data_IF_462854522707
#
_entry.id   IF_462854522707
#
_cell.length_a   1.000
_cell.length_b   1.000
_cell.length_c   1.000
_cell.angle_alpha   90.00
_cell.angle_beta   90.00
_cell.angle_gamma   90.00
#
_symmetry.space_group_name_H-M   'P 1'
#
loop_
_entity.id
_entity.type
_entity.pdbx_description
1 polymer ?
#
# COMPACT_ATOMS: atom_id res chain seq x y z
N UNK A 1 -10.16 -0.16 25.56
CA UNK A 1 -9.36 0.33 24.52
C UNK A 1 -9.36 2.12 24.10
N UNK A 2 -8.56 2.59 24.11
CA UNK A 2 -8.52 4.29 23.61
C UNK A 2 -8.38 4.15 22.66
N UNK A 3 -9.39 4.67 21.58
CA UNK A 3 -9.01 5.23 20.48
C UNK A 3 -7.91 6.55 20.59
N UNK A 4 -6.98 6.44 19.96
CA UNK A 4 -6.07 7.40 19.87
C UNK A 4 -6.40 8.06 18.28
N UNK A 5 -7.39 9.06 18.51
CA UNK A 5 -7.49 9.92 17.21
C UNK A 5 -6.40 10.43 16.83
N UNK A 6 -5.86 9.89 15.32
CA UNK A 6 -4.93 10.69 14.69
C UNK A 6 -4.72 11.67 14.31
N UNK A 7 -5.78 12.60 14.50
CA UNK A 7 -6.28 13.78 14.39
C UNK A 7 -5.20 14.54 15.91
N UNK A 8 -4.97 13.92 16.61
CA UNK A 8 -4.26 14.74 18.28
C UNK A 8 -2.95 14.34 18.16
N UNK A 9 -1.93 13.88 17.07
CA UNK A 9 -1.05 13.93 17.34
C UNK A 9 -0.54 14.86 16.45
N UNK A 10 -1.16 15.53 15.17
CA UNK A 10 -0.23 16.59 14.34
C UNK A 10 -0.37 18.27 15.20
N UNK A 11 -0.83 18.29 16.47
CA UNK A 11 -1.29 19.85 17.17
C UNK A 11 -0.31 19.63 18.40
N UNK A 12 0.67 18.88 18.83
CA UNK A 12 1.71 19.22 19.86
C UNK A 12 3.11 18.97 19.50
N UNK A 13 3.48 20.34 19.75
CA UNK A 13 5.05 20.42 19.86
C UNK A 13 5.55 21.73 18.82
N UNK A 14 5.34 23.13 20.04
CA UNK A 14 6.36 24.29 20.17
C UNK A 14 7.31 24.18 20.85
N UNK A 15 8.40 24.52 20.34
CA UNK A 15 9.70 24.34 21.13
C UNK A 15 10.49 23.36 21.30
N UNK A 16 11.67 23.12 20.16
CA UNK A 16 12.84 23.24 20.26
C UNK A 16 13.46 23.46 19.15
N UNK A 17 14.80 23.32 18.58
CA UNK A 17 15.89 24.14 17.20
C UNK A 17 15.69 22.35 16.37
N UNK A 18 14.43 21.98 16.06
CA UNK A 18 14.61 20.69 15.47
C UNK A 18 13.56 21.39 13.88
N UNK A 19 13.67 21.32 12.74
CA UNK A 19 12.65 21.68 11.66
C UNK A 19 11.61 21.31 11.91
N UNK A 20 10.41 21.66 12.32
CA UNK A 20 9.03 21.33 12.64
C UNK A 20 8.69 20.97 10.78
N UNK A 21 8.31 19.62 10.54
CA UNK A 21 7.77 19.33 9.10
C UNK A 21 6.40 19.85 9.08
N UNK A 22 6.55 20.97 7.95
CA UNK A 22 5.57 21.82 7.89
C UNK A 22 4.66 21.41 6.69
N UNK A 23 4.13 20.28 6.18
CA UNK A 23 3.58 19.83 5.06
C UNK A 23 3.15 20.97 3.76
N UNK A 24 3.40 20.73 2.61
CA UNK A 24 3.28 21.44 1.56
C UNK A 24 1.40 20.59 0.52
N UNK A 25 0.96 22.01 0.53
CA UNK A 25 -0.40 21.11 -0.34
C UNK A 25 -0.58 19.97 -1.04
N UNK A 26 0.56 19.59 -1.54
CA UNK A 26 0.94 18.41 -2.35
C UNK A 26 0.99 17.21 -1.71
N UNK A 27 1.58 17.60 -0.56
CA UNK A 27 2.09 16.26 0.42
C UNK A 27 0.99 15.96 1.13
N UNK A 28 -0.01 16.86 1.44
CA UNK A 28 -1.29 16.56 1.96
C UNK A 28 -2.48 15.87 1.16
N UNK A 29 -2.40 16.45 -0.32
CA UNK A 29 -2.95 15.43 -1.46
C UNK A 29 -3.00 14.37 -1.65
N UNK A 30 -1.02 14.16 -1.51
CA UNK A 30 -0.64 12.44 -1.55
C UNK A 30 -1.25 12.15 -0.23
N UNK A 31 -0.93 12.56 0.63
CA UNK A 31 -1.46 11.54 1.69
C UNK A 31 -2.68 11.26 1.50
N UNK A 32 -3.61 11.96 1.47
CA UNK A 32 -5.12 11.84 1.52
C UNK A 32 -5.11 10.65 0.16
N UNK A 33 -4.73 10.50 -0.76
CA UNK A 33 -4.66 9.60 -2.20
C UNK A 33 -4.01 8.52 -1.48
N UNK A 34 -3.34 8.49 -0.95
CA UNK A 34 -2.37 6.80 -0.06
C UNK A 34 -3.43 6.09 0.72
N UNK A 35 -4.40 7.59 2.09
CA UNK A 35 -5.12 7.06 2.66
C UNK A 35 -6.46 6.10 2.28
N UNK A 36 -6.98 7.11 0.83
CA UNK A 36 -8.27 5.85 0.15
C UNK A 36 -7.63 4.88 -0.52
N UNK A 37 -6.63 4.96 -1.19
CA UNK A 37 -5.80 3.46 -2.35
C UNK A 37 -5.70 2.63 -0.87
N UNK A 38 -4.99 3.00 0.07
CA UNK A 38 -4.52 2.25 1.43
C UNK A 38 -5.96 1.23 2.04
N UNK A 39 -6.78 1.78 1.78
CA UNK A 39 -8.05 1.23 2.32
C UNK A 39 -8.97 -0.01 1.29
N UNK A 40 -8.77 0.53 -0.28
CA UNK A 40 -9.46 -0.26 -1.11
C UNK A 40 -8.38 -1.57 -0.95
N UNK A 41 -7.13 -1.38 -1.14
CA UNK A 41 -5.92 -2.34 -1.38
C UNK A 41 -5.91 -3.48 0.06
N UNK A 42 -5.95 -3.12 1.04
CA UNK A 42 -6.25 -3.92 2.44
C UNK A 42 -7.68 -4.87 2.14
N UNK A 43 -9.05 -3.75 1.47
CA UNK A 43 -10.12 -4.74 1.33
C UNK A 43 -9.89 -6.02 0.24
N UNK A 44 -9.43 -5.54 -0.54
CA UNK A 44 -8.99 -6.74 -1.86
C UNK A 44 -7.91 -7.77 -0.99
N UNK A 45 -6.88 -7.45 -0.74
CA UNK A 45 -6.10 -8.16 0.14
C UNK A 45 -7.21 -9.11 1.08
N UNK A 46 -7.49 -8.91 1.65
CA UNK A 46 -9.06 -9.48 2.51
C UNK A 46 -9.66 -10.39 2.08
N UNK A 47 -9.90 -9.50 0.95
CA UNK A 47 -11.04 -10.75 0.08
C UNK A 47 -10.10 -11.83 -0.57
N UNK A 48 -9.42 -11.56 -0.70
CA UNK A 48 -8.52 -12.51 -1.75
C UNK A 48 -8.05 -13.45 -0.21
N UNK A 49 -7.46 -13.09 0.58
CA UNK A 49 -7.38 -14.12 2.02
C UNK A 49 -8.07 -15.05 1.97
N UNK A 50 -9.26 -14.41 2.29
CA UNK A 50 -10.92 -15.61 2.49
C UNK A 50 -11.22 -16.52 1.61
N UNK A 51 -11.15 -15.74 0.54
CA UNK A 51 -11.36 -16.99 -0.78
C UNK A 51 -10.65 -18.10 -1.31
N UNK A 52 -9.03 -17.66 -0.96
CA UNK A 52 -7.95 -18.48 -0.71
C UNK A 52 -8.41 -19.55 0.08
N UNK A 53 -8.03 -19.44 1.45
CA UNK A 53 -8.86 -19.56 2.84
C UNK A 53 -10.10 -20.98 2.46
N UNK A 54 -10.99 -20.29 2.14
CA UNK A 54 -11.74 -21.60 1.78
C UNK A 54 -11.36 -22.35 0.19
N UNK A 55 -10.25 -22.26 -0.25
CA UNK A 55 -10.15 -22.66 -2.10
C UNK A 55 -11.19 -22.64 -2.97
N UNK A 56 -11.54 -21.54 -2.53
CA UNK A 56 -12.27 -20.60 -3.83
C UNK A 56 -11.75 -19.98 -4.93
N UNK A 57 -11.01 -20.40 -5.54
CA UNK A 57 -9.73 -20.47 -6.66
C UNK A 57 -10.32 -19.23 -7.55
N UNK A 58 -11.65 -19.62 -7.86
CA UNK A 58 -12.67 -18.31 -9.07
C UNK A 58 -12.31 -17.38 -8.11
N UNK A 59 -13.18 -17.44 -6.97
CA UNK A 59 -12.73 -16.09 -6.59
C UNK A 59 -11.24 -15.27 -6.05
N UNK A 60 -10.52 -16.42 -5.59
CA UNK A 60 -9.33 -15.78 -5.78
C UNK A 60 -8.73 -14.72 -6.54
N UNK A 61 -8.44 -15.19 -7.64
CA UNK A 61 -8.67 -14.98 -9.01
C UNK A 61 -9.28 -13.69 -9.53
N UNK A 62 -10.66 -13.58 -9.24
CA UNK A 62 -11.24 -12.02 -9.34
C UNK A 62 -10.81 -11.33 -8.30
N UNK A 63 -10.55 -11.46 -7.22
CA UNK A 63 -10.27 -10.06 -5.92
C UNK A 63 -8.35 -10.01 -6.48
N UNK A 64 -7.96 -11.22 -7.03
CA UNK A 64 -6.51 -10.67 -7.67
C UNK A 64 -6.53 -9.67 -8.77
N UNK A 65 -7.50 -10.05 -9.44
CA UNK A 65 -7.91 -9.25 -10.65
C UNK A 65 -8.14 -7.44 -10.46
N UNK A 66 -8.75 -7.57 -8.97
CA UNK A 66 -9.37 -6.25 -8.19
C UNK A 66 -8.15 -5.76 -7.82
N UNK A 67 -6.97 -6.37 -7.13
CA UNK A 67 -5.72 -5.81 -6.10
C UNK A 67 -4.78 -5.33 -7.16
N UNK A 68 -4.90 -6.17 -8.55
CA UNK A 68 -4.04 -5.62 -9.47
C UNK A 68 -4.19 -4.44 -10.59
N UNK A 69 -5.70 -4.38 -10.31
CA UNK A 69 -6.24 -3.26 -10.85
C UNK A 69 -6.14 -1.63 -10.12
N UNK A 70 -6.39 -1.89 -8.69
CA UNK A 70 -6.24 -0.78 -7.85
C UNK A 70 -5.17 -0.30 -7.12
N UNK A 71 -4.01 -1.82 -7.44
CA UNK A 71 -2.40 -1.04 -7.09
C UNK A 71 -1.90 -0.44 -8.43
N UNK A 72 -2.24 -0.67 -10.02
CA UNK A 72 -1.80 0.16 -10.84
C UNK A 72 -2.80 1.50 -10.56
N UNK A 73 -3.90 1.73 -10.22
CA UNK A 73 -4.90 2.74 -10.30
C UNK A 73 -3.86 4.20 -8.88
N UNK A 74 -3.42 3.47 -7.87
CA UNK A 74 -3.18 4.02 -6.95
C UNK A 74 -1.85 4.07 -7.15
N UNK A 75 -1.03 3.86 -8.29
CA UNK A 75 0.53 4.02 -8.05
C UNK A 75 0.46 4.94 -9.38
N UNK A 76 -0.04 5.25 -10.62
CA UNK A 76 -0.58 6.28 -11.35
C UNK A 76 -1.08 7.41 -10.82
N UNK A 77 -2.13 7.43 -9.75
CA UNK A 77 -2.34 8.35 -8.62
C UNK A 77 -1.58 9.10 -7.60
N UNK A 78 -0.24 7.90 -7.11
CA UNK A 78 0.68 8.66 -6.10
C UNK A 78 2.09 9.33 -7.32
N UNK A 79 1.66 8.90 -8.44
CA UNK A 79 3.14 9.60 -9.51
C UNK A 79 2.75 10.85 -10.07
N UNK A 80 1.36 11.24 -9.90
CA UNK A 80 1.02 12.79 -9.84
C UNK A 80 1.72 13.95 -9.43
N UNK A 81 1.74 13.52 -7.78
CA UNK A 81 2.12 14.03 -6.68
C UNK A 81 3.77 14.78 -6.72
N UNK A 82 4.13 15.78 -6.87
CA UNK A 82 5.54 16.09 -6.89
C UNK A 82 5.65 16.70 -5.04
N UNK A 83 5.86 15.75 -3.95
CA UNK A 83 6.17 16.21 -2.97
C UNK A 83 7.43 16.48 -2.41
N UNK A 84 7.27 16.95 -0.48
CA UNK A 84 8.62 17.87 -0.20
C UNK A 84 9.48 16.40 0.05
N UNK A 85 11.02 17.06 0.04
CA UNK A 85 11.99 16.09 0.35
C UNK A 85 11.75 15.76 1.49
N UNK A 86 11.13 15.65 2.17
CA UNK A 86 11.28 15.30 3.79
C UNK A 86 10.03 14.21 3.82
N UNK A 87 9.38 13.63 2.04
CA UNK A 87 8.09 12.42 2.37
C UNK A 87 8.48 11.94 1.26
N UNK A 88 9.76 12.45 0.65
CA UNK A 88 9.71 11.39 -0.92
C UNK A 88 10.06 9.90 -0.57
N UNK A 89 10.85 9.77 0.80
CA UNK A 89 11.46 8.46 0.75
C UNK A 89 10.49 7.54 1.13
N UNK A 90 9.17 8.30 1.84
CA UNK A 90 7.68 7.61 1.98
C UNK A 90 7.28 7.47 0.99
N UNK A 91 6.99 8.04 0.19
CA UNK A 91 6.48 7.88 -1.47
C UNK A 91 6.73 7.15 -2.20
N UNK A 92 8.75 6.71 -2.48
CA UNK A 92 9.04 5.92 -2.71
C UNK A 92 9.20 4.66 -2.49
N UNK A 93 8.75 4.34 -1.30
CA UNK A 93 8.76 3.17 -0.71
C UNK A 93 7.39 2.65 -0.92
N UNK A 94 5.96 3.51 -0.85
CA UNK A 94 5.10 3.07 -0.99
C UNK A 94 4.72 2.58 -2.50
N UNK A 95 5.16 3.31 -3.38
CA UNK A 95 4.95 3.07 -4.62
C UNK A 95 5.76 1.70 -5.16
N UNK A 96 7.17 1.46 -4.50
CA UNK A 96 7.69 0.21 -4.17
C UNK A 96 6.23 -0.85 -4.03
N UNK A 97 5.55 -0.75 -2.83
CA UNK A 97 5.08 -1.51 -2.38
C UNK A 97 3.43 -1.80 -3.09
N UNK A 98 3.15 -0.65 -4.03
CA UNK A 98 2.41 -0.70 -4.88
C UNK A 98 2.94 -1.53 -6.12
N UNK A 99 3.88 -1.91 -6.72
CA UNK A 99 4.35 -2.36 -7.33
C UNK A 99 4.52 -4.18 -7.24
N UNK A 100 4.76 -3.91 -6.40
CA UNK A 100 4.76 -5.47 -5.08
C UNK A 100 3.68 -6.29 -5.30
N UNK A 101 2.25 -5.36 -4.71
CA UNK A 101 1.08 -5.96 -5.09
C UNK A 101 0.34 -6.03 -6.45
N UNK A 102 0.70 -5.29 -7.71
CA UNK A 102 0.48 -5.33 -8.70
C UNK A 102 1.30 -7.15 -9.38
N UNK A 103 2.58 -7.11 -8.82
CA UNK A 103 3.45 -8.29 -8.90
C UNK A 103 2.51 -9.75 -8.62
N UNK A 104 2.18 -9.47 -7.37
CA UNK A 104 1.61 -10.35 -6.58
C UNK A 104 0.25 -11.03 -7.32
N UNK A 105 -0.37 -10.20 -7.34
CA UNK A 105 -1.69 -10.20 -8.13
C UNK A 105 -1.68 -11.21 -9.76
N UNK A 106 -0.61 -10.83 -10.57
CA UNK A 106 -0.02 -11.08 -11.47
C UNK A 106 -0.26 -12.49 -11.77
N UNK A 107 1.25 -12.94 -10.55
CA UNK A 107 1.43 -14.35 -10.18
C UNK A 107 0.61 -15.21 -9.83
N UNK A 108 -0.60 -14.30 -8.67
CA UNK A 108 -1.59 -15.84 -8.62
C UNK A 108 -2.70 -15.93 -9.72
N UNK A 109 -2.47 -14.93 -10.62
CA UNK A 109 -3.68 -15.09 -11.63
C UNK A 109 -3.00 -15.63 -12.78
N UNK A 110 -1.99 -15.99 -12.87
CA UNK A 110 -0.86 -16.83 -13.39
C UNK A 110 -1.19 -18.08 -12.93
N UNK A 111 -0.76 -18.03 -11.81
CA UNK A 111 -0.46 -19.59 -10.81
C UNK A 111 -2.20 -20.53 -11.13
N UNK A 112 -3.04 -19.67 -10.58
CA UNK A 112 -4.60 -20.27 -11.10
C UNK A 112 -4.99 -20.99 -12.59
N UNK A 113 -4.69 -19.87 -13.39
CA UNK A 113 -5.06 -19.88 -15.03
C UNK A 113 -4.10 -21.13 -15.22
N UNK A 114 -3.19 -21.49 -14.74
CA UNK A 114 -1.67 -22.53 -15.46
C UNK A 114 -1.82 -23.47 -14.49
N UNK A 115 -2.25 -23.71 -13.23
CA UNK A 115 -2.21 -24.51 -12.12
C UNK A 115 -0.80 -24.45 -11.75
N UNK A 116 0.03 -23.72 -11.71
CA UNK A 116 1.33 -23.48 -11.53
C UNK A 116 1.58 -23.04 -10.23
N UNK A 117 1.49 -24.00 -9.25
CA UNK A 117 2.22 -23.60 -7.22
C UNK A 117 3.60 -22.79 -7.58
N UNK A 118 4.09 -22.71 -8.39
CA UNK A 118 5.62 -22.04 -8.22
C UNK A 118 5.00 -20.55 -8.55
N UNK A 119 4.26 -20.54 -8.98
CA UNK A 119 3.33 -18.66 -9.21
C UNK A 119 2.82 -18.45 -8.19
N UNK A 120 2.12 -19.15 -7.69
CA UNK A 120 1.39 -19.03 -6.16
C UNK A 120 2.47 -18.16 -5.16
N UNK A 121 3.84 -19.17 -5.27
CA UNK A 121 4.87 -19.36 -4.24
C UNK A 121 5.05 -17.35 -4.84
N UNK A 122 5.52 -17.21 -5.72
CA UNK A 122 6.01 -15.98 -6.12
C UNK A 122 4.84 -14.72 -5.66
N UNK A 123 3.84 -15.43 -6.04
CA UNK A 123 2.40 -13.79 -5.54
C UNK A 123 3.00 -13.82 -4.06
N UNK A 124 2.81 -15.03 -3.82
CA UNK A 124 3.06 -14.47 -1.64
C UNK A 124 4.39 -14.22 -1.38
N UNK A 125 5.28 -14.10 -2.38
CA UNK A 125 7.03 -13.45 -2.30
C UNK A 125 7.13 -12.34 -2.50
N UNK A 126 5.97 -11.91 -3.13
CA UNK A 126 5.96 -10.27 -3.91
C UNK A 126 4.86 -9.24 -2.83
N UNK A 127 4.00 -10.09 -2.48
CA UNK A 127 3.02 -10.01 -1.55
C UNK A 127 4.10 -9.42 -0.07
N UNK A 128 4.90 -10.14 0.66
CA UNK A 128 5.28 -10.07 1.65
C UNK A 128 6.45 -9.46 1.32
N UNK A 129 6.74 -9.25 0.47
CA UNK A 129 7.92 -7.59 0.05
C UNK A 129 7.18 -6.87 -0.08
N UNK A 130 5.83 -6.54 -0.88
CA UNK A 130 5.04 -5.18 -0.84
C UNK A 130 4.90 -4.91 0.86
N UNK A 131 4.34 -5.49 1.22
CA UNK A 131 4.31 -5.42 3.09
C UNK A 131 5.46 -4.65 3.61
N UNK A 132 6.45 -5.33 3.33
CA UNK A 132 7.86 -4.81 3.88
C UNK A 132 7.87 -3.54 3.70
N UNK A 133 8.04 -2.87 2.26
CA UNK A 133 7.83 -2.02 1.99
C UNK A 133 7.07 -0.80 2.22
N UNK A 134 5.66 -0.73 2.48
CA UNK A 134 4.31 -0.47 3.16
C UNK A 134 4.90 -0.22 4.94
N UNK A 135 5.78 -0.92 5.40
CA UNK A 135 6.28 -0.51 6.90
C UNK A 135 7.50 0.14 6.93
N UNK A 136 7.99 0.01 5.85
CA UNK A 136 9.06 1.22 5.72
C UNK A 136 8.62 2.48 5.65
N UNK A 137 7.58 2.69 4.49
CA UNK A 137 6.95 3.70 4.30
C UNK A 137 6.45 4.40 5.33
N UNK A 138 5.60 3.70 6.26
CA UNK A 138 5.42 4.11 7.39
C UNK A 138 6.12 4.63 8.44
N UNK A 139 7.42 4.01 8.43
CA UNK A 139 8.35 4.73 9.39
C UNK A 139 9.36 5.33 9.18
N UNK A 140 9.28 6.12 8.00
CA UNK A 140 10.09 7.57 7.35
C UNK A 140 9.41 8.72 7.75
N UNK A 141 7.85 8.43 7.63
CA UNK A 141 7.15 9.79 8.03
C UNK A 141 7.94 10.38 9.09
N UNK A 142 7.94 11.85 9.07
CA UNK A 142 8.32 12.87 9.92
C UNK A 142 7.50 12.86 11.28
N UNK A 143 8.16 12.80 12.65
CA UNK A 143 7.71 12.90 13.59
C UNK A 143 7.54 14.21 13.79
#
# INVERSE_FOLDING_TARGET
>A
MKQVNALMVMALLISTCSAVFVPTENDMKWVNSVTSSGQILVSDMSLISSAASNSDFAKTKTYSEYLKSDAETALKESEKYIVSTEIQNTKDYYETALRKFFSAASYVIEGIDTSDVSKLQNGITELQEGVRYLNLATKELPS
#
